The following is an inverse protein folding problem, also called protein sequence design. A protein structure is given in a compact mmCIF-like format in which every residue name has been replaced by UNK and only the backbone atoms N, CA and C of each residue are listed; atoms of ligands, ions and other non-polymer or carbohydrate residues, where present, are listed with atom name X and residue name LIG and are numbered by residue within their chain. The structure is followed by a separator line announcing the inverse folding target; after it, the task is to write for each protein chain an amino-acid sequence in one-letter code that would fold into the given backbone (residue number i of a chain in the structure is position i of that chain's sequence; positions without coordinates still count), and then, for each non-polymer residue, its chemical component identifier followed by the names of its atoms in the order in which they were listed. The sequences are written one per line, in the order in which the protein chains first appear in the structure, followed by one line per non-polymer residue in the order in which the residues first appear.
data_IF_997141788084
#
_entry.id   IF_997141788084
#
_cell.length_a   1.000
_cell.length_b   1.000
_cell.length_c   1.000
_cell.angle_alpha   90.00
_cell.angle_beta   90.00
_cell.angle_gamma   90.00
#
_symmetry.space_group_name_H-M   'P 1'
#
loop_
_entity.id
_entity.type
_entity.pdbx_description
1 polymer ?
#
# COMPACT_ATOMS: atom_id res chain seq x y z
N UNK A 1 29.64 -7.76 -17.23
CA UNK A 1 29.90 -6.92 -15.97
C UNK A 1 29.46 -7.79 -14.62
N UNK A 2 30.01 -8.34 -13.64
CA UNK A 2 29.98 -9.11 -12.42
C UNK A 2 28.49 -8.09 -11.81
N UNK A 3 27.31 -8.71 -11.90
CA UNK A 3 26.29 -8.34 -11.47
C UNK A 3 25.73 -7.85 -10.23
N UNK A 4 26.85 -6.57 -9.84
CA UNK A 4 26.12 -6.10 -8.19
C UNK A 4 24.95 -7.08 -7.98
N UNK A 5 25.30 -7.10 -6.98
CA UNK A 5 23.75 -8.10 -5.71
C UNK A 5 24.11 -7.34 -4.87
N UNK A 6 22.59 -6.54 -4.38
CA UNK A 6 22.44 -5.40 -3.40
C UNK A 6 21.53 -6.47 -2.30
N UNK A 7 21.96 -6.51 -1.02
CA UNK A 7 20.74 -7.02 -0.26
C UNK A 7 20.96 -6.08 0.97
N UNK A 8 19.43 -5.41 1.26
CA UNK A 8 18.95 -4.25 2.14
C UNK A 8 18.78 -5.23 3.41
N UNK A 9 17.83 -6.10 2.75
CA UNK A 9 17.06 -6.96 4.61
C UNK A 9 17.67 -6.49 5.99
N UNK A 10 18.94 -6.23 5.81
CA UNK A 10 19.85 -5.97 7.51
C UNK A 10 20.38 -4.89 7.77
N UNK A 11 20.66 -4.39 6.67
CA UNK A 11 20.98 -2.71 6.87
C UNK A 11 20.58 -1.54 6.96
N UNK A 12 19.18 -1.59 5.84
CA UNK A 12 18.34 -0.92 5.04
C UNK A 12 19.13 0.27 4.70
N UNK A 13 19.73 0.37 4.61
CA UNK A 13 21.37 1.35 3.87
C UNK A 13 20.59 1.54 2.53
N UNK A 14 19.71 1.90 1.83
CA UNK A 14 19.57 2.32 0.85
C UNK A 14 20.76 3.65 0.09
N UNK A 15 20.72 4.84 1.29
CA UNK A 15 21.75 5.72 0.60
C UNK A 15 23.23 4.94 0.35
N UNK A 16 23.55 3.92 1.09
CA UNK A 16 25.00 3.47 0.96
C UNK A 16 25.03 2.86 -0.37
N UNK A 17 23.96 2.07 -0.68
CA UNK A 17 23.68 0.94 -1.83
C UNK A 17 24.24 2.07 -2.86
N UNK A 18 23.17 3.51 -3.06
CA UNK A 18 23.06 4.46 -4.28
C UNK A 18 24.20 5.15 -4.65
N UNK A 19 25.05 4.85 -3.65
CA UNK A 19 26.60 5.97 -3.54
C UNK A 19 27.80 4.66 -4.28
N UNK A 20 26.76 3.51 -4.03
CA UNK A 20 28.06 2.65 -4.49
C UNK A 20 28.41 2.17 -6.12
N UNK A 21 26.95 2.55 -6.68
CA UNK A 21 26.31 2.24 -8.21
C UNK A 21 26.83 3.82 -8.72
N UNK A 22 27.44 4.14 -10.02
CA UNK A 22 27.39 4.12 -10.89
C UNK A 22 26.19 4.70 -11.90
N UNK A 23 25.20 5.88 -11.47
CA UNK A 23 24.24 6.10 -12.09
C UNK A 23 24.50 7.17 -13.26
N UNK A 24 25.66 7.70 -13.84
CA UNK A 24 25.87 8.93 -14.18
C UNK A 24 25.39 9.06 -16.25
N UNK A 25 25.24 7.82 -16.06
CA UNK A 25 24.61 7.54 -17.75
C UNK A 25 23.28 7.65 -17.42
N UNK A 26 22.34 7.02 -16.56
CA UNK A 26 21.12 6.66 -16.40
C UNK A 26 21.05 8.22 -15.89
N UNK A 27 21.38 9.40 -15.33
CA UNK A 27 20.96 10.44 -15.03
C UNK A 27 21.55 11.20 -16.39
N UNK A 28 22.27 11.17 -17.80
CA UNK A 28 22.25 11.52 -18.78
C UNK A 28 21.27 11.23 -19.67
N UNK A 29 20.15 10.26 -19.31
CA UNK A 29 19.81 9.54 -20.44
C UNK A 29 18.40 9.55 -20.48
N UNK A 30 17.53 9.71 -19.09
CA UNK A 30 16.37 10.01 -18.53
C UNK A 30 16.35 11.25 -17.50
N UNK A 31 15.76 12.20 -18.25
CA UNK A 31 15.49 13.75 -17.93
C UNK A 31 13.89 13.92 -17.50
N UNK A 32 13.13 12.92 -17.68
CA UNK A 32 11.98 12.84 -17.64
C UNK A 32 11.38 13.22 -15.73
N UNK A 33 10.34 13.86 -15.62
CA UNK A 33 9.77 14.17 -14.46
C UNK A 33 10.33 12.89 -13.26
N UNK A 34 10.03 11.78 -13.32
CA UNK A 34 9.86 10.46 -12.84
C UNK A 34 11.16 9.74 -12.52
N UNK A 35 12.17 9.78 -13.23
CA UNK A 35 13.76 9.76 -13.35
C UNK A 35 14.29 10.47 -12.21
N UNK A 36 13.88 12.00 -12.84
CA UNK A 36 14.30 12.91 -12.20
C UNK A 36 13.87 13.48 -10.31
N UNK A 37 12.83 13.56 -10.30
CA UNK A 37 12.77 12.82 -8.91
C UNK A 37 12.95 12.06 -7.88
N UNK A 38 13.26 10.44 -8.31
CA UNK A 38 14.18 9.80 -8.10
C UNK A 38 15.47 9.84 -7.88
N UNK A 39 16.03 10.28 -8.98
CA UNK A 39 17.61 11.24 -8.14
C UNK A 39 17.51 12.06 -7.44
N UNK A 40 16.20 13.34 -7.06
CA UNK A 40 16.46 14.16 -6.40
C UNK A 40 16.36 13.47 -4.91
N UNK A 41 15.26 12.49 -4.35
CA UNK A 41 15.28 11.65 -3.14
C UNK A 41 16.59 11.42 -3.07
N UNK A 42 17.24 10.82 -3.84
CA UNK A 42 18.27 9.80 -3.60
C UNK A 42 19.64 10.77 -3.22
N UNK A 43 20.05 11.93 -3.76
CA UNK A 43 20.50 13.57 -3.40
C UNK A 43 20.26 13.84 -2.27
N UNK A 44 19.35 13.85 -1.43
CA UNK A 44 18.50 14.02 -0.29
C UNK A 44 18.06 15.55 -0.46
N UNK A 45 17.41 16.25 -1.68
CA UNK A 45 16.99 17.16 -1.56
C UNK A 45 15.39 17.26 -1.40
N UNK A 46 14.89 16.09 -1.29
CA UNK A 46 13.56 15.74 -0.48
C UNK A 46 13.97 15.00 0.64
N UNK A 47 13.30 15.30 1.80
CA UNK A 47 12.80 14.55 3.52
C UNK A 47 11.94 13.18 2.39
N UNK A 48 12.36 12.15 2.70
CA UNK A 48 11.29 10.78 2.18
C UNK A 48 11.94 9.65 3.47
N UNK A 49 10.86 8.82 3.64
CA UNK A 49 10.97 7.90 4.11
C UNK A 49 11.85 6.77 3.95
N UNK A 50 11.97 5.90 3.91
CA UNK A 50 12.85 4.76 4.09
C UNK A 50 12.15 3.66 2.50
N UNK A 51 10.57 3.76 2.45
CA UNK A 51 10.08 2.57 1.22
C UNK A 51 10.28 3.41 0.56
N UNK A 52 10.00 5.29 0.49
CA UNK A 52 9.96 5.75 -0.95
C UNK A 52 11.76 6.33 -1.47
N UNK A 53 12.83 6.11 -0.49
CA UNK A 53 14.12 5.99 -1.02
C UNK A 53 14.23 4.32 -1.84
N UNK A 54 13.97 3.53 -1.12
CA UNK A 54 13.92 2.16 -1.74
C UNK A 54 13.07 2.42 -3.51
N UNK A 55 12.19 1.94 -3.44
CA UNK A 55 11.22 2.49 -4.80
C UNK A 55 12.17 3.63 -5.89
N UNK A 56 12.70 4.75 -5.20
CA UNK A 56 13.59 5.13 -6.36
C UNK A 56 14.50 4.56 -6.69
N UNK A 57 15.45 4.11 -5.60
CA UNK A 57 16.27 3.51 -5.63
C UNK A 57 16.20 2.12 -6.92
N UNK A 58 15.28 1.04 -6.56
CA UNK A 58 14.52 0.30 -7.54
C UNK A 58 14.43 0.59 -9.10
N UNK A 59 13.79 1.91 -9.07
CA UNK A 59 13.76 2.07 -10.58
C UNK A 59 15.18 3.11 -11.20
N UNK A 60 15.77 3.08 -10.26
CA UNK A 60 17.33 4.00 -11.01
C UNK A 60 17.97 2.49 -11.62
N UNK A 61 17.95 1.41 -10.08
CA UNK A 61 18.40 -0.16 -11.01
C UNK A 61 17.70 -0.67 -12.02
N UNK A 62 16.39 -0.99 -11.99
CA UNK A 62 15.90 -0.97 -13.08
C UNK A 62 15.80 -0.24 -14.67
N UNK A 63 16.10 0.51 -14.71
CA UNK A 63 17.01 1.29 -16.09
C UNK A 63 18.31 1.14 -15.83
N UNK A 64 18.89 0.57 -15.34
CA UNK A 64 20.24 -0.33 -15.79
C UNK A 64 20.02 -1.63 -15.86
N UNK A 65 18.80 -2.37 -16.18
CA UNK A 65 19.01 -3.80 -16.09
C UNK A 65 17.56 -4.16 -17.51
N UNK A 66 17.20 -3.07 -17.96
CA UNK A 66 16.35 -2.61 -19.17
C UNK A 66 16.53 -3.38 -20.25
N UNK A 67 15.59 -4.02 -20.77
CA UNK A 67 15.92 -4.84 -22.23
C UNK A 67 17.17 -5.63 -22.32
N UNK A 68 16.82 -6.58 -21.02
CA UNK A 68 18.26 -7.57 -20.91
C UNK A 68 16.93 -9.26 -20.66
N UNK A 69 17.56 -9.81 -20.91
CA UNK A 69 16.87 -11.30 -21.18
C UNK A 69 16.46 -11.58 -19.94
N UNK A 70 16.81 -11.11 -18.78
CA UNK A 70 16.44 -11.14 -16.98
C UNK A 70 15.80 -10.46 -16.48
N UNK A 71 15.42 -9.35 -17.51
CA UNK A 71 14.38 -8.09 -16.89
C UNK A 71 14.02 -7.28 -18.26
N UNK A 72 12.89 -8.29 -19.16
CA UNK A 72 12.37 -7.63 -20.58
C UNK A 72 11.20 -6.64 -20.79
N UNK A 73 11.76 -5.44 -19.72
CA UNK A 73 10.83 -5.07 -19.77
C UNK A 73 11.80 -3.59 -19.87
N UNK A 74 11.18 -2.53 -20.61
CA UNK A 74 11.90 -1.05 -20.79
C UNK A 74 10.94 0.35 -20.04
N UNK A 75 11.88 1.42 -20.19
CA UNK A 75 11.15 2.22 -19.26
C UNK A 75 10.48 3.50 -20.48
N UNK A 76 8.85 3.93 -21.24
CA UNK A 76 9.22 4.54 -22.20
C UNK A 76 8.48 5.73 -21.80
N UNK A 77 9.87 6.87 -22.06
CA UNK A 77 9.68 8.35 -22.06
C UNK A 77 8.69 8.73 -22.45
N UNK A 78 7.68 8.31 -24.49
CA UNK A 78 6.78 9.23 -24.85
C UNK A 78 5.35 8.74 -23.64
N UNK A 79 5.28 7.46 -23.21
CA UNK A 79 4.43 7.00 -22.28
C UNK A 79 4.43 7.59 -21.02
N UNK A 80 5.41 8.43 -20.54
CA UNK A 80 5.27 9.13 -19.24
C UNK A 80 5.09 10.75 -19.82
N UNK A 81 5.77 10.94 -20.87
CA UNK A 81 4.65 12.54 -21.81
C UNK A 81 3.65 12.17 -21.61
N UNK A 82 3.31 11.44 -22.35
CA UNK A 82 1.55 11.16 -22.66
C UNK A 82 0.49 11.28 -21.60
N UNK A 83 0.76 10.58 -20.17
CA UNK A 83 0.19 10.51 -19.51
C UNK A 83 0.65 12.01 -18.23
N UNK A 84 1.36 12.45 -18.49
CA UNK A 84 1.84 13.33 -17.49
C UNK A 84 0.73 15.01 -18.78
N UNK A 85 1.13 14.76 -20.04
CA UNK A 85 0.03 15.93 -20.96
C UNK A 85 -1.16 15.68 -20.44
N UNK A 86 -1.62 14.79 -20.11
CA UNK A 86 -3.37 14.73 -20.22
C UNK A 86 -3.27 15.16 -18.52
N UNK A 87 -2.19 14.57 -17.43
CA UNK A 87 -3.15 14.50 -16.36
C UNK A 87 -2.70 16.48 -16.31
N UNK A 88 -2.34 17.24 -16.48
CA UNK A 88 -1.99 18.78 -16.88
C UNK A 88 -3.33 19.10 -17.93
N UNK A 89 -4.09 18.35 -18.02
CA UNK A 89 -5.12 18.51 -18.44
C UNK A 89 -6.50 18.83 -17.28
N UNK A 90 -6.37 17.86 -16.78
CA UNK A 90 -7.48 17.16 -15.48
C UNK A 90 -7.59 18.16 -14.46
N UNK A 91 -8.87 18.41 -14.57
CA UNK A 91 -9.20 19.49 -13.46
C UNK A 91 -9.29 19.16 -11.97
N UNK A 92 -8.66 19.67 -11.05
CA UNK A 92 -8.88 19.57 -9.37
C UNK A 92 -10.54 19.50 -9.60
N UNK A 93 -11.60 18.62 -8.74
CA UNK A 93 -12.70 18.74 -9.07
C UNK A 93 -13.61 19.95 -7.88
N UNK A 94 -13.05 20.32 -6.68
CA UNK A 94 -13.18 20.94 -5.78
C UNK A 94 -12.71 22.79 -6.74
N UNK A 95 -11.69 22.85 -7.05
CA UNK A 95 -11.18 24.13 -8.09
C UNK A 95 -11.24 24.36 -9.20
N UNK A 96 -12.13 23.47 -10.20
CA UNK A 96 -12.58 23.03 -11.13
C UNK A 96 -11.67 23.70 -12.53
N UNK A 97 -10.42 23.47 -11.89
CA UNK A 97 -8.98 24.17 -12.89
C UNK A 97 -8.28 22.76 -12.18
N UNK A 98 -7.27 22.93 -13.69
CA UNK A 98 -6.14 21.70 -13.48
C UNK A 98 -5.10 22.10 -12.78
N UNK A 99 -4.58 21.34 -11.54
CA UNK A 99 -3.42 21.87 -10.85
C UNK A 99 -2.14 21.12 -11.05
N UNK A 100 -1.34 22.01 -11.01
CA UNK A 100 0.30 21.69 -11.27
C UNK A 100 0.62 20.03 -10.71
N UNK A 101 0.63 18.99 -10.68
CA UNK A 101 1.15 17.81 -10.13
C UNK A 101 2.38 18.01 -9.59
N UNK A 102 2.71 17.92 -8.11
CA UNK A 102 3.97 17.64 -7.20
C UNK A 102 4.90 16.22 -8.03
N UNK A 103 6.15 16.65 -7.41
CA UNK A 103 7.34 15.68 -8.13
C UNK A 103 6.89 14.16 -7.74
N UNK A 104 6.29 13.86 -6.50
CA UNK A 104 6.08 12.57 -6.05
C UNK A 104 4.96 12.03 -6.81
N UNK A 105 3.29 13.06 -7.45
CA UNK A 105 2.71 12.52 -7.84
C UNK A 105 3.38 12.27 -9.42
N UNK A 106 3.55 12.85 -10.34
CA UNK A 106 4.94 13.04 -11.15
C UNK A 106 5.42 11.62 -11.54
N UNK A 107 6.08 11.81 -10.11
CA UNK A 107 6.80 10.14 -9.90
C UNK A 107 5.68 8.70 -9.89
N UNK A 108 4.88 8.73 -9.29
CA UNK A 108 3.52 7.88 -9.38
C UNK A 108 2.96 7.47 -10.44
N UNK A 109 3.08 8.50 -11.13
CA UNK A 109 2.06 8.33 -12.67
C UNK A 109 3.37 7.56 -14.12
N UNK A 110 4.48 7.70 -13.82
CA UNK A 110 5.35 7.88 -14.28
C UNK A 110 5.95 6.65 -14.08
N UNK A 111 5.85 5.59 -13.05
CA UNK A 111 6.10 4.40 -12.44
C UNK A 111 4.58 3.28 -13.02
N UNK A 112 3.74 4.07 -12.86
CA UNK A 112 2.10 3.17 -13.45
C UNK A 112 2.65 3.12 -14.77
N UNK A 113 2.52 4.34 -15.41
CA UNK A 113 2.47 4.20 -17.06
C UNK A 113 3.69 3.85 -17.82
N UNK A 114 4.91 4.30 -17.44
CA UNK A 114 5.90 4.37 -18.00
C UNK A 114 6.76 3.37 -18.49
N UNK A 115 6.83 2.19 -17.23
CA UNK A 115 7.22 1.19 -17.78
C UNK A 115 6.35 -0.01 -18.15
N UNK A 116 6.88 -0.82 -19.57
CA UNK A 116 6.28 -1.38 -20.44
C UNK A 116 7.08 -3.12 -20.71
N UNK A 117 6.30 -4.08 -20.84
CA UNK A 117 6.73 -5.15 -21.30
C UNK A 117 7.39 -5.26 -22.69
N UNK A 118 7.77 -6.40 -23.34
CA UNK A 118 8.36 -6.75 -24.92
C UNK A 118 6.85 -6.18 -25.58
N UNK A 119 5.98 -6.83 -24.83
CA UNK A 119 4.73 -6.83 -25.76
C UNK A 119 4.06 -5.85 -26.14
N UNK A 120 4.95 -4.78 -24.86
CA UNK A 120 3.93 -3.11 -24.68
C UNK A 120 3.05 -2.90 -23.76
N UNK A 121 2.77 -4.15 -22.80
CA UNK A 121 1.61 -4.32 -22.32
C UNK A 121 2.46 -3.45 -20.77
N UNK A 122 1.75 -2.65 -19.74
CA UNK A 122 2.10 -2.06 -18.24
C UNK A 122 2.91 -3.29 -17.17
N UNK A 123 4.10 -3.03 -17.20
CA UNK A 123 4.79 -3.85 -16.58
C UNK A 123 4.37 -4.35 -15.13
N UNK A 124 3.97 -3.03 -14.30
CA UNK A 124 3.42 -3.41 -12.82
C UNK A 124 1.57 -3.30 -13.03
N UNK A 125 1.40 -4.92 -13.44
CA UNK A 125 0.11 -5.37 -13.28
C UNK A 125 -0.59 -5.42 -11.85
N UNK A 126 -0.05 -5.20 -11.07
CA UNK A 126 -0.28 -4.26 -9.77
C UNK A 126 0.11 -3.49 -9.29
N UNK A 127 -0.49 -2.75 -7.89
CA UNK A 127 0.43 -1.79 -7.71
C UNK A 127 -0.31 -1.11 -6.40
N UNK A 128 0.59 -1.25 -5.38
CA UNK A 128 -0.21 -0.37 -3.87
C UNK A 128 0.64 0.77 -3.56
N UNK A 129 -0.49 1.70 -3.35
CA UNK A 129 0.06 3.07 -3.09
C UNK A 129 -0.79 3.23 -1.62
N UNK A 130 0.60 3.47 -0.94
CA UNK A 130 0.07 3.55 0.76
C UNK A 130 0.63 5.15 1.04
N UNK A 131 -0.11 5.77 1.42
CA UNK A 131 -0.20 7.37 1.93
C UNK A 131 -1.09 8.12 2.64
N UNK A 132 -0.44 8.81 3.74
CA UNK A 132 -1.58 9.56 4.54
C UNK A 132 -2.44 10.24 3.57
N UNK A 133 -3.55 10.22 4.82
CA UNK A 133 -4.69 10.91 3.98
C UNK A 133 -4.28 12.74 3.45
N UNK A 134 -5.13 13.04 2.84
CA UNK A 134 -5.42 14.31 1.61
C UNK A 134 -4.37 14.81 0.96
N UNK A 135 -2.96 13.41 0.88
CA UNK A 135 -2.20 13.86 0.13
C UNK A 135 -2.95 13.90 -1.73
N UNK A 136 -3.94 13.63 -2.23
CA UNK A 136 -4.48 13.72 -3.32
C UNK A 136 -4.80 12.20 -4.35
N UNK A 137 -4.58 10.95 -3.22
CA UNK A 137 -5.09 9.53 -3.92
C UNK A 137 -6.22 10.03 -5.05
N UNK A 138 -7.22 10.27 -4.40
CA UNK A 138 -8.64 10.57 -5.62
C UNK A 138 -8.43 11.16 -6.78
N UNK A 139 -7.30 11.99 -6.41
CA UNK A 139 -7.37 12.91 -8.00
C UNK A 139 -6.63 12.57 -8.94
N UNK A 140 -5.18 11.57 -8.28
CA UNK A 140 -4.44 10.69 -9.29
C UNK A 140 -5.27 9.59 -9.55
N UNK A 141 -6.11 8.94 -8.96
CA UNK A 141 -6.73 7.92 -9.49
C UNK A 141 -7.85 8.08 -10.34
N UNK A 142 -8.38 9.07 -10.48
CA UNK A 142 -9.16 9.55 -11.60
C UNK A 142 -8.37 9.62 -12.73
N UNK A 143 -7.21 10.62 -12.65
CA UNK A 143 -6.42 10.69 -13.40
C UNK A 143 -6.69 9.22 -14.32
N UNK A 144 -5.67 8.54 -13.76
CA UNK A 144 -4.96 7.01 -14.12
C UNK A 144 -6.24 6.24 -14.54
N UNK A 145 -7.70 5.98 -13.98
CA UNK A 145 -8.91 5.89 -14.53
C UNK A 145 -9.39 6.08 -15.91
N UNK A 146 -9.09 7.69 -16.22
CA UNK A 146 -9.88 8.15 -17.08
C UNK A 146 -8.98 8.01 -18.07
N UNK A 147 -7.71 8.45 -18.09
CA UNK A 147 -6.57 7.99 -18.98
C UNK A 147 -6.61 6.46 -19.99
N UNK A 148 -7.00 5.54 -18.46
CA UNK A 148 -7.85 4.25 -19.65
C UNK A 148 -8.43 4.03 -20.44
N UNK A 149 -9.66 4.74 -19.44
CA UNK A 149 -11.14 4.76 -20.16
C UNK A 149 -11.20 5.37 -21.46
N UNK A 150 -10.10 6.78 -21.58
CA UNK A 150 -10.35 7.41 -23.02
C UNK A 150 -9.26 7.62 -24.30
N UNK A 151 -7.92 7.02 -23.23
CA UNK A 151 -7.02 6.91 -24.26
C UNK A 151 -6.48 5.18 -24.52
N UNK A 152 -6.19 4.67 -23.47
CA UNK A 152 -5.92 3.42 -24.10
C UNK A 152 -7.26 2.43 -24.49
N UNK A 153 -8.40 2.98 -24.55
CA UNK A 153 -9.33 2.05 -25.03
C UNK A 153 -9.43 2.28 -26.02
N UNK A 154 -8.59 3.28 -26.97
CA UNK A 154 -8.74 3.72 -28.70
C UNK A 154 -8.89 2.71 -29.24
N UNK A 155 -9.63 2.56 -30.37
CA UNK A 155 -10.22 1.22 -30.61
C UNK A 155 -10.30 -0.60 -30.10
N UNK A 156 -10.55 -0.06 -28.72
CA UNK A 156 -11.00 -1.22 -28.54
C UNK A 156 -12.56 -1.36 -28.03
N UNK A 157 -13.30 -2.27 -27.92
CA UNK A 157 -14.66 -3.03 -27.59
C UNK A 157 -15.07 -3.27 -26.12
N UNK A 158 -16.24 -3.40 -25.94
CA UNK A 158 -16.21 -4.07 -24.28
C UNK A 158 -15.00 -4.51 -23.30
N UNK A 159 -14.79 -3.41 -23.03
CA UNK A 159 -13.88 -3.15 -22.31
C UNK A 159 -14.09 -2.77 -20.95
N UNK A 160 -14.20 -3.45 -19.69
CA UNK A 160 -14.16 -2.81 -18.15
C UNK A 160 -13.71 -2.71 -17.62
N UNK A 161 -13.80 -1.50 -16.64
CA UNK A 161 -13.13 -0.71 -16.11
C UNK A 161 -13.82 -0.62 -14.56
N UNK A 162 -12.74 -0.51 -13.56
CA UNK A 162 -13.75 -1.19 -12.58
C UNK A 162 -13.10 0.56 -11.09
N UNK A 163 -13.87 1.02 -10.14
CA UNK A 163 -13.54 1.70 -9.29
C UNK A 163 -14.76 0.93 -8.25
N UNK A 164 -13.76 0.41 -6.95
CA UNK A 164 -14.45 0.07 -5.59
C UNK A 164 -13.73 0.06 -4.53
N UNK A 165 -14.52 0.13 -3.55
CA UNK A 165 -14.48 1.00 -2.05
C UNK A 165 -14.95 -0.32 -0.77
N UNK A 166 -14.72 -0.20 0.21
CA UNK A 166 -15.86 -0.85 0.75
C UNK A 166 -17.00 -0.71 0.97
N UNK A 167 -17.72 -0.03 0.66
CA UNK A 167 -19.45 -0.09 0.74
C UNK A 167 -19.69 1.50 -0.33
N UNK A 168 -21.07 1.31 -0.41
CA UNK A 168 -21.54 1.90 -1.68
C UNK A 168 -21.59 3.40 -1.80
N UNK A 169 -21.26 4.01 -0.29
CA UNK A 169 -21.06 5.73 0.35
C UNK A 169 -19.55 6.03 -0.70
N UNK A 170 -18.55 5.61 -0.08
CA UNK A 170 -17.36 5.43 -0.53
C UNK A 170 -17.09 5.28 -1.86
N UNK A 171 -17.59 3.95 -2.50
CA UNK A 171 -17.14 4.23 -4.19
C UNK A 171 -17.93 4.81 -5.18
N UNK A 172 -19.58 5.44 -4.59
CA UNK A 172 -19.94 6.22 -5.34
C UNK A 172 -19.75 7.73 -4.78
N UNK A 173 -18.87 7.95 -3.99
CA UNK A 173 -17.87 9.09 -3.62
C UNK A 173 -16.96 9.34 -4.82
N UNK A 174 -15.81 8.56 -5.05
CA UNK A 174 -15.21 8.20 -6.00
C UNK A 174 -15.83 8.42 -7.43
N UNK A 175 -16.52 7.60 -7.76
CA UNK A 175 -17.18 7.43 -9.45
C UNK A 175 -17.80 9.11 -9.61
N UNK A 176 -18.53 9.56 -8.29
CA UNK A 176 -18.77 11.57 -8.79
C UNK A 176 -17.77 12.22 -9.08
N UNK A 177 -16.34 11.59 -8.43
CA UNK A 177 -15.11 12.69 -8.23
C UNK A 177 -15.11 12.37 -9.78
N UNK A 178 -14.73 11.09 -10.42
CA UNK A 178 -14.18 10.61 -11.74
C UNK A 178 -15.01 11.09 -12.70
N UNK A 179 -16.51 11.13 -12.86
CA UNK A 179 -17.59 11.79 -13.02
C UNK A 179 -17.29 13.08 -13.72
N UNK A 180 -16.83 13.63 -12.14
CA UNK A 180 -17.21 15.33 -12.30
C UNK A 180 -16.04 15.49 -12.89
N UNK A 181 -14.42 14.77 -12.94
CA UNK A 181 -13.47 15.09 -13.70
C UNK A 181 -13.99 14.99 -15.32
N UNK A 182 -14.42 13.99 -15.81
CA UNK A 182 -14.64 13.56 -17.18
C UNK A 182 -15.25 14.24 -17.67
N UNK A 183 -16.35 14.99 -17.08
CA UNK A 183 -17.34 15.98 -17.54
C UNK A 183 -16.68 17.53 -17.43
N UNK A 184 -15.34 17.79 -17.59
CA UNK A 184 -14.65 18.98 -17.34
C UNK A 184 -13.83 18.78 -18.52
N UNK A 185 -13.73 17.86 -18.24
CA UNK A 185 -12.43 17.01 -19.70
C UNK A 185 -12.97 17.51 -20.92
N UNK A 186 -14.57 16.49 -20.40
CA UNK A 186 -15.31 16.05 -21.99
C UNK A 186 -15.86 17.87 -22.90
N UNK A 187 -16.01 19.17 -21.82
CA UNK A 187 -16.59 20.24 -22.39
C UNK A 187 -14.88 20.83 -22.88
N UNK A 188 -14.19 20.47 -23.25
CA UNK A 188 -13.02 20.94 -24.07
C UNK A 188 -12.48 20.40 -25.39
N UNK A 189 -12.18 20.97 -26.07
CA UNK A 189 -11.58 20.24 -27.23
C UNK A 189 -10.31 19.68 -27.32
N UNK A 190 -9.48 18.77 -27.73
CA UNK A 190 -10.01 17.72 -28.57
C UNK A 190 -11.22 16.63 -27.94
N UNK A 191 -11.09 16.84 -26.51
CA UNK A 191 -11.78 15.99 -25.79
C UNK A 191 -13.16 15.87 -25.84
N UNK A 192 -13.94 17.15 -26.21
CA UNK A 192 -15.43 16.64 -26.69
C UNK A 192 -15.86 16.35 -27.91
N UNK A 193 -14.90 16.63 -28.58
CA UNK A 193 -14.99 15.62 -30.25
C UNK A 193 -14.98 14.38 -29.91
N UNK A 194 -14.03 13.67 -29.37
CA UNK A 194 -13.37 12.48 -29.02
C UNK A 194 -15.07 11.62 -28.41
N UNK A 195 -15.28 12.44 -26.95
CA UNK A 195 -16.57 11.95 -26.34
C UNK A 195 -17.54 11.65 -27.31
N UNK A 196 -17.70 13.01 -28.05
CA UNK A 196 -18.83 12.82 -28.90
C UNK A 196 -18.52 11.78 -29.86
N UNK A 197 -17.51 11.53 -30.24
CA UNK A 197 -17.40 10.10 -31.17
C UNK A 197 -17.71 8.76 -30.44
N UNK A 198 -17.30 8.88 -29.10
CA UNK A 198 -17.31 7.98 -27.91
C UNK A 198 -18.66 7.32 -27.48
N UNK A 199 -19.69 8.15 -28.32
CA UNK A 199 -21.02 8.25 -27.55
C UNK A 199 -21.17 8.09 -25.89
N UNK A 200 -20.23 9.17 -25.28
CA UNK A 200 -20.48 9.86 -23.83
C UNK A 200 -21.75 10.23 -23.59
N UNK A 201 -22.38 10.07 -23.07
CA UNK A 201 -23.54 10.78 -22.64
C UNK A 201 -23.12 11.66 -21.15
N UNK A 202 -22.69 13.03 -21.45
CA UNK A 202 -22.55 14.03 -20.72
C UNK A 202 -23.76 14.00 -19.53
N UNK A 203 -25.37 13.98 -19.76
CA UNK A 203 -25.74 14.18 -19.17
C UNK A 203 -25.93 12.82 -18.23
N UNK A 204 -25.90 11.65 -18.55
CA UNK A 204 -25.61 10.60 -17.77
C UNK A 204 -24.59 10.31 -16.83
N UNK A 205 -23.68 11.62 -16.97
CA UNK A 205 -22.83 11.62 -15.80
C UNK A 205 -22.83 12.95 -15.05
N UNK A 206 -23.75 13.65 -14.74
CA UNK A 206 -24.45 14.24 -14.25
C UNK A 206 -25.44 13.57 -13.11
N UNK A 207 -26.14 12.01 -13.40
CA UNK A 207 -27.33 11.47 -12.76
C UNK A 207 -26.39 10.34 -11.89
N UNK A 208 -26.96 9.53 -10.60
CA UNK A 208 -26.88 8.79 -9.90
C UNK A 208 -26.55 7.62 -9.88
N UNK A 209 -26.20 7.31 -11.63
CA UNK A 209 -26.06 6.36 -11.97
C UNK A 209 -24.55 5.30 -11.74
N UNK A 210 -24.42 3.92 -11.17
CA UNK A 210 -23.42 3.53 -10.94
C UNK A 210 -22.00 3.00 -12.06
N UNK A 211 -22.22 3.80 -13.11
CA UNK A 211 -21.47 3.80 -14.19
C UNK A 211 -21.23 4.55 -15.26
N UNK A 212 -20.28 4.69 -16.01
CA UNK A 212 -20.15 5.55 -17.32
C UNK A 212 -19.71 4.77 -18.55
N UNK A 213 -20.67 5.09 -19.63
CA UNK A 213 -20.88 4.16 -20.59
C UNK A 213 -20.10 4.72 -22.20
N UNK A 214 -19.52 3.97 -22.77
CA UNK A 214 -19.17 4.62 -24.22
C UNK A 214 -19.67 3.92 -24.98
N UNK A 215 -20.89 4.11 -25.48
CA UNK A 215 -22.28 3.35 -26.19
C UNK A 215 -21.71 2.87 -27.95
N UNK A 216 -21.00 3.91 -27.96
CA UNK A 216 -20.52 3.37 -29.62
C UNK A 216 -19.40 2.12 -29.59
N UNK A 217 -18.70 1.30 -28.61
CA UNK A 217 -17.57 0.86 -28.24
C UNK A 217 -18.13 -0.12 -27.26
N UNK A 218 -19.41 -0.01 -26.55
CA UNK A 218 -19.71 -0.91 -25.24
C UNK A 218 -18.63 -1.23 -24.24
N UNK A 219 -17.71 0.36 -23.84
CA UNK A 219 -16.58 0.30 -22.82
C UNK A 219 -17.38 0.74 -21.15
N UNK A 220 -16.99 -0.05 -19.95
CA UNK A 220 -18.01 0.58 -19.59
C UNK A 220 -16.92 0.29 -18.54
N UNK A 221 -17.18 1.97 -17.56
CA UNK A 221 -16.38 2.44 -16.41
C UNK A 221 -17.50 2.02 -14.73
N UNK A 222 -17.20 0.82 -14.29
CA UNK A 222 -18.47 0.54 -13.50
C UNK A 222 -17.83 1.26 -11.21
N UNK A 223 -18.97 1.20 -10.88
CA UNK A 223 -18.50 1.39 -9.64
C UNK A 223 -19.43 -0.01 -8.81
N UNK A 224 -18.30 -0.92 -8.08
CA UNK A 224 -19.05 -2.22 -7.41
C UNK A 224 -18.71 -2.06 -6.09
N UNK A 225 -19.49 -2.36 -4.96
CA UNK A 225 -18.90 -2.11 -3.65
C UNK A 225 -18.60 -3.27 -3.20
N UNK A 226 -17.27 -3.64 -2.41
CA UNK A 226 -16.49 -4.71 -1.99
C UNK A 226 -17.64 -5.45 -1.24
N UNK A 227 -18.60 -4.70 -0.98
CA UNK A 227 -19.83 -5.65 0.05
C UNK A 227 -20.63 -6.49 -0.68
N UNK A 228 -20.48 -6.01 -2.43
CA UNK A 228 -21.60 -6.61 -3.14
C UNK A 228 -20.94 -7.58 -3.74
N UNK A 229 -19.86 -7.70 -3.46
CA UNK A 229 -18.66 -9.10 -3.84
C UNK A 229 -18.88 -9.46 -5.39
N UNK A 230 -19.62 -8.71 -6.35
CA UNK A 230 -20.28 -9.70 -7.75
C UNK A 230 -18.90 -9.05 -8.79
N UNK A 231 -18.08 -9.72 -8.59
CA UNK A 231 -16.73 -9.40 -9.36
C UNK A 231 -16.38 -10.54 -10.56
N UNK A 232 -17.30 -11.36 -10.31
CA UNK A 232 -17.31 -12.89 -11.11
C UNK A 232 -17.43 -12.41 -12.21
N UNK A 233 -17.05 -12.57 -14.17
CA UNK A 233 -17.35 -12.94 -14.69
C UNK A 233 -17.17 -11.40 -15.85
N UNK A 234 -16.40 -10.83 -14.84
CA UNK A 234 -15.91 -9.07 -15.27
C UNK A 234 -14.11 -9.46 -15.92
N UNK A 235 -13.99 -8.73 -17.08
CA UNK A 235 -12.29 -8.85 -17.47
C UNK A 235 -11.97 -7.49 -16.84
N UNK A 236 -11.84 -7.04 -16.29
CA UNK A 236 -11.10 -5.53 -15.94
C UNK A 236 -9.92 -5.11 -16.28
N UNK A 237 -9.73 -4.28 -17.50
CA UNK A 237 -8.67 -3.90 -17.83
C UNK A 237 -8.12 -2.72 -16.77
N UNK A 238 -8.20 -2.31 -16.31
CA UNK A 238 -7.94 -1.01 -15.01
C UNK A 238 -9.03 -1.31 -14.02
N UNK A 239 -8.34 -1.88 -12.86
CA UNK A 239 -9.65 -1.92 -11.56
C UNK A 239 -8.86 -0.47 -10.35
N UNK A 240 -9.52 -0.05 -9.47
CA UNK A 240 -8.76 0.53 -8.62
C UNK A 240 -9.53 0.57 -7.85
N UNK A 241 -9.23 0.07 -6.21
CA UNK A 241 -9.32 0.04 -4.95
C UNK A 241 -9.55 0.69 -4.23
N UNK A 242 -9.95 1.81 -3.74
CA UNK A 242 -9.81 2.77 -2.00
C UNK A 242 -9.95 1.80 -1.36
N UNK A 243 -8.96 2.60 -0.41
CA UNK A 243 -9.14 2.33 1.34
C UNK A 243 -9.08 0.81 1.32
N UNK A 244 -8.66 0.10 0.73
CA UNK A 244 -7.86 -1.56 0.45
C UNK A 244 -7.29 -2.15 1.90
N UNK A 245 -7.00 -1.42 2.35
CA UNK A 245 -6.11 -1.75 4.36
C UNK A 245 -7.58 -1.59 5.18
N UNK A 246 -8.37 -1.23 4.99
CA UNK A 246 -9.80 -1.53 5.54
C UNK A 246 -9.93 -3.36 5.94
N UNK A 247 -9.97 -3.26 7.32
CA UNK A 247 -10.13 -4.38 7.95
C UNK A 247 -11.00 -5.35 7.11
N UNK A 248 -12.20 -4.74 6.95
CA UNK A 248 -13.35 -5.41 6.63
C UNK A 248 -12.83 -5.55 4.92
N UNK A 249 -12.02 -4.97 4.41
CA UNK A 249 -11.17 -5.96 2.70
C UNK A 249 -10.22 -6.66 3.72
N UNK A 250 -10.80 -7.72 4.37
CA UNK A 250 -10.10 -9.12 4.51
C UNK A 250 -9.95 -10.60 3.61
N UNK A 251 -11.32 -10.38 2.55
CA UNK A 251 -11.40 -11.50 1.78
C UNK A 251 -10.47 -12.02 0.38
N UNK A 252 -9.62 -12.42 0.76
CA UNK A 252 -8.32 -12.86 -0.34
C UNK A 252 -9.21 -13.30 -1.41
N UNK A 253 -10.31 -14.16 -1.55
CA UNK A 253 -11.15 -14.44 -2.78
C UNK A 253 -11.55 -13.69 -3.45
N UNK A 254 -12.02 -12.88 -3.24
CA UNK A 254 -12.79 -11.19 -3.63
C UNK A 254 -11.86 -10.88 -4.54
N UNK A 255 -10.37 -10.44 -3.39
CA UNK A 255 -9.37 -10.05 -4.79
C UNK A 255 -8.65 -10.64 -5.62
N UNK A 256 -8.93 -12.20 -5.28
CA UNK A 256 -8.47 -13.15 -6.18
C UNK A 256 -9.59 -13.20 -7.67
N UNK A 257 -10.67 -13.06 -7.31
CA UNK A 257 -12.09 -12.65 -8.50
C UNK A 257 -11.48 -11.66 -9.38
N UNK A 258 -11.00 -10.34 -8.74
CA UNK A 258 -10.87 -9.25 -9.54
C UNK A 258 -9.65 -9.77 -10.60
N UNK A 259 -8.44 -10.47 -9.71
CA UNK A 259 -7.29 -10.68 -10.39
C UNK A 259 -7.15 -12.04 -11.47
N UNK A 260 -8.28 -12.95 -11.27
CA UNK A 260 -8.12 -14.04 -11.95
C UNK A 260 -9.24 -13.39 -13.44
N UNK A 261 -10.22 -12.36 -13.15
CA UNK A 261 -10.81 -11.93 -14.22
C UNK A 261 -10.02 -11.34 -14.97
N UNK A 262 -8.70 -10.23 -14.45
CA UNK A 262 -7.80 -10.25 -15.64
C UNK A 262 -6.70 -10.92 -16.51
N UNK A 263 -7.04 -12.11 -16.34
CA UNK A 263 -5.85 -13.18 -16.86
C UNK A 263 -6.49 -12.99 -18.51
N UNK A 264 -5.54 -13.11 -19.11
CA UNK A 264 -5.47 -12.85 -20.99
C UNK A 264 -6.24 -11.70 -21.32
N UNK A 265 -6.13 -10.73 -20.37
CA UNK A 265 -6.56 -9.08 -20.81
C UNK A 265 -5.19 -8.29 -20.57
N UNK A 266 -5.14 -7.34 -22.29
CA UNK A 266 -4.19 -6.74 -22.47
C UNK A 266 -4.11 -5.30 -21.90
N UNK A 267 -2.72 -5.34 -21.16
CA UNK A 267 -2.47 -3.90 -20.84
C UNK A 267 -2.83 -3.41 -19.70
N UNK A 268 -3.38 -4.64 -18.45
CA UNK A 268 -3.97 -5.03 -17.67
C UNK A 268 -3.49 -4.30 -16.25
N UNK A 269 -4.15 -3.63 -15.27
CA UNK A 269 -3.45 -2.74 -14.41
C UNK A 269 -4.84 -3.09 -12.91
N UNK A 270 -4.33 -3.40 -11.47
CA UNK A 270 -4.99 -3.38 -10.52
C UNK A 270 -4.22 -2.73 -9.33
N UNK A 271 -4.91 -1.27 -9.02
CA UNK A 271 -4.64 -0.57 -8.40
C UNK A 271 -5.37 -0.57 -6.90
N UNK A 272 -4.32 -0.91 -6.18
CA UNK A 272 -4.72 -0.71 -4.32
C UNK A 272 -4.36 0.97 -3.63
N UNK A 273 -5.10 1.46 -3.20
CA UNK A 273 -4.63 2.46 -2.55
C UNK A 273 -5.26 2.62 -1.13
N UNK A 274 -4.51 3.38 -0.10
CA UNK A 274 -5.11 3.34 1.12
C UNK A 274 -4.16 4.33 1.89
N UNK A 275 -4.28 4.41 3.03
CA UNK A 275 -3.40 4.80 4.17
C UNK A 275 -3.18 3.40 5.26
N UNK A 276 -2.25 3.74 6.25
CA UNK A 276 -2.07 2.51 7.36
C UNK A 276 -3.68 2.68 8.39
N UNK A 277 -3.96 1.67 8.74
CA UNK A 277 -4.69 0.89 9.43
C UNK A 277 -4.35 0.13 10.86
N UNK A 278 -5.27 0.93 12.22
CA UNK A 278 -4.52 -0.34 13.17
C UNK A 278 -4.48 -1.54 13.44
N UNK A 279 -4.93 -2.59 12.33
CA UNK A 279 -4.44 -3.94 11.66
C UNK A 279 -3.90 -4.13 10.59
N UNK A 280 -2.56 -4.53 11.40
CA UNK A 280 -1.47 -5.22 10.64
C UNK A 280 -1.75 -6.14 9.77
N UNK A 281 -2.79 -6.59 10.17
CA UNK A 281 -3.06 -9.07 9.79
C UNK A 281 -3.38 -8.36 8.28
N UNK A 282 -3.77 -6.85 7.70
CA UNK A 282 -5.09 -7.31 6.24
C UNK A 282 -3.94 -7.69 5.16
N UNK A 283 -4.76 -8.27 4.13
CA UNK A 283 -4.01 -8.73 3.26
C UNK A 283 -3.58 -7.75 2.30
N UNK A 284 -3.54 -6.27 2.82
CA UNK A 284 -2.96 -5.08 1.79
C UNK A 284 -1.35 -4.86 2.56
N UNK A 285 -1.29 -4.89 3.66
CA UNK A 285 -0.29 -5.14 4.41
C UNK A 285 0.84 -6.38 4.17
N UNK A 286 0.27 -7.08 3.94
CA UNK A 286 0.80 -8.43 4.14
C UNK A 286 1.72 -8.32 2.48
N UNK A 287 0.65 -7.77 1.64
CA UNK A 287 1.59 -7.74 0.10
C UNK A 287 2.12 -6.33 0.25
N UNK A 288 2.41 -5.44 0.95
CA UNK A 288 3.42 -4.45 0.95
C UNK A 288 4.38 -5.22 1.36
N UNK A 289 4.69 -5.12 2.93
CA UNK A 289 5.97 -6.58 3.31
C UNK A 289 6.32 -7.31 2.29
N UNK A 290 5.69 -8.15 1.29
CA UNK A 290 6.40 -9.36 0.78
C UNK A 290 7.19 -8.23 -0.76
N UNK A 291 6.36 -6.95 -1.13
CA UNK A 291 6.74 -6.77 -1.91
C UNK A 291 8.21 -5.74 -1.82
N UNK A 292 8.81 -5.01 -0.98
CA UNK A 292 9.10 -4.46 0.08
C UNK A 292 10.44 -5.29 0.28
N UNK A 293 10.21 -6.56 0.74
CA UNK A 293 10.99 -7.72 0.85
C UNK A 293 11.55 -8.21 -0.75
N UNK A 294 11.15 -8.43 -1.37
CA UNK A 294 11.70 -8.09 -3.01
C UNK A 294 12.24 -7.37 -3.39
N UNK A 295 11.82 -6.12 -3.11
CA UNK A 295 12.68 -4.43 -3.88
C UNK A 295 14.03 -4.56 -2.81
N UNK A 296 13.99 -5.13 -1.45
CA UNK A 296 15.43 -5.10 -0.80
C UNK A 296 16.29 -5.64 -1.11
N UNK A 297 15.87 -6.89 -1.73
CA UNK A 297 16.47 -7.83 -2.54
C UNK A 297 16.72 -7.74 -3.90
N UNK A 298 17.61 -7.02 -4.44
CA UNK A 298 17.97 -6.52 -5.60
C UNK A 298 17.80 -7.34 -7.15
N UNK A 299 18.05 -8.38 -6.90
CA UNK A 299 18.18 -9.76 -7.73
C UNK A 299 17.67 -10.60 -8.02
N UNK A 300 16.02 -10.57 -7.06
CA UNK A 300 14.49 -11.20 -6.76
C UNK A 300 14.02 -10.77 -7.70
N UNK A 301 12.97 -11.71 -8.64
CA UNK A 301 11.91 -10.78 -9.49
C UNK A 301 10.54 -11.30 -9.19
N UNK A 302 10.41 -12.15 -8.26
CA UNK A 302 8.93 -12.46 -7.57
C UNK A 302 8.05 -10.85 -7.78
N UNK A 303 8.59 -9.80 -6.95
CA UNK A 303 8.00 -8.36 -7.20
C UNK A 303 8.06 -7.88 -8.60
N UNK A 304 8.45 -8.30 -9.55
CA UNK A 304 9.18 -7.30 -11.26
C UNK A 304 7.67 -7.24 -11.68
N UNK A 305 6.54 -7.68 -11.93
CA UNK A 305 4.79 -6.95 -11.95
C UNK A 305 4.55 -6.53 -11.12
N UNK A 306 5.44 -5.84 -9.45
CA UNK A 306 4.31 -5.26 -8.48
C UNK A 306 5.03 -3.63 -8.31
N UNK A 307 4.07 -2.74 -7.86
CA UNK A 307 4.78 -1.79 -7.91
C UNK A 307 4.38 -1.24 -6.37
N UNK A 308 5.10 -0.63 -5.56
CA UNK A 308 4.69 -0.75 -4.11
C UNK A 308 5.34 0.95 -3.51
N UNK A 309 4.63 1.84 -3.72
CA UNK A 309 4.90 3.27 -3.50
C UNK A 309 4.31 3.50 -2.10
N UNK A 310 4.98 4.03 -1.01
CA UNK A 310 5.00 4.15 0.34
C UNK A 310 5.25 5.47 0.99
N UNK A 311 4.69 6.35 1.13
CA UNK A 311 4.98 7.83 1.83
C UNK A 311 4.55 7.15 3.23
N UNK A 312 5.44 7.09 4.38
CA UNK A 312 5.18 6.95 5.68
C UNK A 312 6.17 7.56 6.46
N UNK A 313 6.86 7.99 7.75
CA UNK A 313 7.96 8.11 8.66
C UNK A 313 8.07 6.58 8.75
N UNK A 314 9.60 7.00 9.22
CA UNK A 314 10.31 5.70 9.58
C UNK A 314 10.28 5.26 10.83
N UNK A 315 10.10 6.16 11.72
CA UNK A 315 10.05 5.57 13.59
C UNK A 315 8.79 5.80 13.87
N UNK A 316 8.34 5.51 15.16
CA UNK A 316 7.04 6.02 16.08
C UNK A 316 7.62 7.32 16.75
N UNK A 317 8.50 7.45 16.90
CA UNK A 317 9.48 8.58 17.68
C UNK A 317 9.44 9.86 16.75
N UNK A 318 9.02 9.72 15.32
CA UNK A 318 8.85 11.03 14.35
C UNK A 318 7.79 11.49 14.80
N UNK A 319 6.69 10.72 15.63
CA UNK A 319 5.30 11.48 15.58
C UNK A 319 5.72 12.89 16.77
N UNK A 320 6.86 12.83 17.13
CA UNK A 320 7.12 14.14 18.18
C UNK A 320 8.05 15.35 17.17
N UNK A 321 8.11 14.80 15.86
CA UNK A 321 9.38 15.28 15.36
C UNK A 321 8.76 16.41 13.78
N UNK A 322 7.54 17.24 13.79
CA UNK A 322 6.63 17.82 13.03
C UNK A 322 7.57 17.93 11.66
N UNK A 323 9.15 18.41 11.34
CA UNK A 323 9.55 18.65 10.21
C UNK A 323 9.89 17.28 9.75
N UNK A 324 9.41 15.97 10.49
CA UNK A 324 9.77 14.82 9.77
C UNK A 324 8.39 14.26 9.05
N UNK A 325 7.36 15.22 9.53
CA UNK A 325 5.88 14.30 8.76
C UNK A 325 5.92 14.69 7.64
N UNK A 326 6.49 15.48 6.90
CA UNK A 326 6.42 15.74 5.23
C UNK A 326 7.09 14.21 4.62
N UNK A 327 7.82 13.09 5.27
CA UNK A 327 7.43 11.54 4.77
C UNK A 327 6.57 11.06 4.24
N UNK A 328 5.36 11.34 5.09
CA UNK A 328 3.91 10.84 5.36
C UNK A 328 3.57 11.68 4.14
N UNK A 329 3.72 12.98 4.55
CA UNK A 329 2.75 14.13 4.00
C UNK A 329 3.52 14.81 2.78
N UNK A 330 3.63 14.27 1.63
CA UNK A 330 4.38 15.28 0.72
C UNK A 330 4.37 16.50 0.36
N UNK A 331 2.62 16.76 0.58
CA UNK A 331 2.09 18.28 -0.02
C UNK A 331 2.83 18.69 1.06
N UNK A 332 3.16 18.71 2.12
CA UNK A 332 3.68 19.92 2.68
C UNK A 332 5.13 20.51 2.08
N UNK A 333 5.45 20.25 1.38
CA UNK A 333 6.36 20.15 0.16
C UNK A 333 5.97 21.59 -0.93
N UNK A 334 4.95 21.87 -0.65
CA UNK A 334 4.00 22.67 -1.36
C UNK A 334 3.67 24.25 -0.74
N UNK A 335 4.62 25.25 -1.60
CA UNK A 335 4.54 26.27 -0.32
C UNK A 335 3.43 26.81 0.13
N UNK A 336 2.38 27.06 -0.78
CA UNK A 336 1.08 27.61 -0.65
C UNK A 336 0.01 26.77 0.31
N UNK A 337 0.64 25.61 0.65
CA UNK A 337 -0.49 24.48 1.65
C UNK A 337 0.52 24.43 2.81
N UNK A 338 2.00 24.15 2.86
CA UNK A 338 2.84 23.54 4.02
C UNK A 338 2.05 24.55 5.50
N UNK A 339 2.07 26.11 5.83
CA UNK A 339 1.75 26.19 6.68
C UNK A 339 0.42 25.99 7.20
N UNK A 340 -1.03 25.79 6.37
CA UNK A 340 -1.93 25.73 6.57
C UNK A 340 -2.09 23.95 7.18
N UNK A 341 -1.58 23.05 6.26
CA UNK A 341 -1.58 21.92 6.72
C UNK A 341 -0.40 21.09 7.62
N UNK A 342 0.26 22.29 8.08
CA UNK A 342 1.82 21.67 9.08
C UNK A 342 0.56 22.23 10.49
N UNK A 343 -0.04 23.21 10.51
CA UNK A 343 -0.98 23.83 11.64
C UNK A 343 -1.88 22.47 12.05
N UNK A 344 -2.70 22.63 10.35
CA UNK A 344 -3.89 21.33 11.09
C UNK A 344 -3.78 19.73 11.17
N UNK A 345 -2.61 19.34 10.93
CA UNK A 345 -1.77 18.28 11.59
C UNK A 345 -1.03 18.30 13.45
N UNK A 346 -0.68 19.33 13.68
CA UNK A 346 -0.30 19.69 14.89
C UNK A 346 -1.74 19.83 15.66
N UNK A 347 -2.53 20.29 14.98
CA UNK A 347 -4.41 20.48 15.73
C UNK A 347 -4.67 19.21 16.04
N UNK A 348 -4.73 18.14 14.74
CA UNK A 348 -5.20 16.67 15.24
C UNK A 348 -4.24 16.02 16.07
N UNK A 349 -2.80 15.76 15.91
CA UNK A 349 -2.03 15.48 16.70
C UNK A 349 -2.41 15.66 18.18
N UNK A 350 -2.75 17.17 18.45
CA UNK A 350 -3.02 17.52 20.20
C UNK A 350 -4.56 16.94 20.38
N UNK A 351 -5.22 16.88 19.34
CA UNK A 351 -6.76 16.44 19.76
C UNK A 351 -6.89 14.86 20.10
N UNK A 352 -6.17 14.51 19.48
CA UNK A 352 -5.83 13.04 19.61
C UNK A 352 -5.21 12.13 20.45
N UNK A 353 -3.90 13.35 21.18
CA UNK A 353 -3.53 13.22 22.28
C UNK A 353 -4.02 13.16 23.26
N UNK A 354 -4.94 14.40 23.23
CA UNK A 354 -5.84 14.73 24.53
C UNK A 354 -7.05 13.63 24.82
N UNK A 355 -7.35 13.07 23.40
CA UNK A 355 -8.33 11.87 24.18
C UNK A 355 -7.75 10.71 23.89
N UNK A 356 -6.23 10.94 24.18
CA UNK A 356 -5.92 9.29 24.63
C UNK A 356 -5.59 8.49 23.18
N UNK A 357 -5.90 8.59 22.07
CA UNK A 357 -6.04 8.26 20.99
C UNK A 357 -4.73 8.16 19.38
N UNK A 358 -4.01 8.49 20.41
CA UNK A 358 -2.81 9.33 19.43
C UNK A 358 -2.39 8.17 18.35
N UNK A 359 -2.35 7.12 18.30
CA UNK A 359 -2.73 6.22 17.19
C UNK A 359 -3.14 6.45 16.14
N UNK A 360 -4.54 7.27 16.16
CA UNK A 360 -5.26 7.38 14.89
C UNK A 360 -4.62 8.48 14.39
N UNK A 361 -4.05 9.38 14.47
CA UNK A 361 -2.70 10.75 14.29
C UNK A 361 -1.62 9.41 13.23
N UNK A 362 -0.86 8.75 14.12
CA UNK A 362 0.07 7.90 13.66
C UNK A 362 -0.31 7.11 12.73
N UNK A 363 -1.79 6.46 12.56
CA UNK A 363 -2.04 5.92 11.59
C UNK A 363 -2.71 6.35 10.24
N UNK A 364 -3.42 7.70 10.21
CA UNK A 364 -4.07 8.30 9.36
C UNK A 364 -3.08 9.25 8.62
N UNK A 365 -2.57 9.83 9.61
CA UNK A 365 -1.91 11.04 8.89
C UNK A 365 -0.62 10.68 9.27
N UNK A 366 0.52 10.10 9.46
CA UNK A 366 1.87 9.62 9.47
C UNK A 366 2.15 8.33 8.92
N UNK A 367 0.46 7.46 8.31
CA UNK A 367 0.53 6.37 7.95
C UNK A 367 1.63 5.37 8.30
N UNK A 368 2.03 4.82 9.61
CA UNK A 368 2.59 3.90 10.28
C UNK A 368 1.49 2.58 10.47
N UNK A 369 1.89 1.80 10.17
CA UNK A 369 1.26 0.58 10.59
C UNK A 369 1.43 0.37 12.12
N UNK A 370 0.58 0.00 12.96
CA UNK A 370 0.86 -0.25 14.60
C UNK A 370 0.60 -1.67 14.70
N UNK A 371 1.49 -2.28 15.54
CA UNK A 371 1.24 -3.57 15.97
C UNK A 371 0.35 -3.95 17.35
N UNK A 372 -0.18 -2.80 17.63
CA UNK A 372 -1.51 -2.88 18.59
C UNK A 372 -2.45 -2.87 18.30
N UNK A 373 -3.82 -3.57 18.26
CA UNK A 373 -5.16 -3.25 18.33
C UNK A 373 -5.42 -2.42 19.05
N UNK A 374 -6.66 -1.29 18.61
CA UNK A 374 -7.78 -0.06 19.27
C UNK A 374 -7.76 -0.67 20.19
N UNK A 375 -8.29 -2.36 20.44
CA UNK A 375 -8.71 -3.11 21.30
C UNK A 375 -7.76 -3.83 22.22
N UNK A 376 -6.67 -3.97 22.36
CA UNK A 376 -5.34 -4.34 23.03
C UNK A 376 -5.69 -3.76 24.34
N UNK A 377 -5.49 -5.06 25.21
CA UNK A 377 -5.99 -4.57 26.85
C UNK A 377 -4.84 -4.04 27.62
N UNK A 378 -3.33 -4.53 27.29
CA UNK A 378 -2.70 -4.15 27.39
C UNK A 378 -1.94 -3.27 26.33
N UNK A 379 -1.09 -1.99 26.63
CA UNK A 379 -0.05 -1.15 25.99
C UNK A 379 1.34 -2.17 25.52
N UNK A 380 1.90 -1.78 24.62
CA UNK A 380 3.16 -2.26 24.26
C UNK A 380 4.72 -2.03 25.56
N UNK A 381 3.90 -0.83 25.22
CA UNK A 381 4.88 0.05 26.56
C UNK A 381 4.94 -0.75 28.52
N UNK A 382 3.66 -1.16 28.67
CA UNK A 382 3.27 -1.71 29.88
C UNK A 382 3.80 -3.43 29.56
N UNK A 383 3.51 -3.90 28.87
CA UNK A 383 4.01 -5.50 28.43
C UNK A 383 5.61 -5.09 28.48
N UNK A 384 6.28 -4.49 28.00
CA UNK A 384 7.98 -4.21 28.03
C UNK A 384 8.53 -3.65 29.21
N UNK A 385 7.78 -2.76 30.03
CA UNK A 385 7.97 -2.98 31.48
C UNK A 385 7.87 -3.96 32.04
N UNK A 386 7.02 -4.72 32.25
CA UNK A 386 6.85 -5.99 33.07
C UNK A 386 7.30 -7.14 32.47
N UNK A 387 8.28 -7.01 31.40
CA UNK A 387 9.60 -7.85 31.19
C UNK A 387 10.20 -8.02 32.83
N UNK A 388 10.04 -10.06 33.13
CA UNK A 388 11.08 -9.67 33.91
C UNK A 388 11.96 -11.08 33.60
N UNK A 389 13.56 -10.82 33.41
CA UNK A 389 14.15 -11.83 32.95
C UNK A 389 14.31 -12.83 33.40
N UNK A 390 14.44 -13.04 34.84
CA UNK A 390 14.58 -14.34 35.70
C UNK A 390 13.65 -14.27 36.77
N UNK A 391 12.98 -15.01 36.92
CA UNK A 391 11.77 -15.53 38.16
C UNK A 391 12.20 -17.20 38.62
N UNK A 392 12.22 -17.38 39.62
CA UNK A 392 12.69 -18.38 40.04
C UNK A 392 11.24 -19.32 40.74
N UNK A 393 10.21 -19.84 39.60
CA UNK A 393 9.37 -20.50 39.83
C UNK A 393 9.08 -21.80 41.09
N UNK A 394 10.21 -22.21 41.10
CA UNK A 394 10.21 -23.85 41.87
C UNK A 394 9.39 -23.44 43.33
N UNK A 395 8.80 -24.04 43.95
CA UNK A 395 8.23 -24.32 45.53
C UNK A 395 7.61 -23.50 45.33
N UNK A 396 6.67 -22.68 44.57
CA UNK A 396 6.08 -21.53 44.66
C UNK A 396 4.32 -21.80 44.46
N UNK A 397 3.47 -21.29 44.71
CA UNK A 397 2.30 -21.21 44.65
C UNK A 397 2.12 -20.64 43.16
N UNK A 398 0.95 -21.47 42.90
CA UNK A 398 0.49 -21.28 41.32
C UNK A 398 -0.54 -21.51 41.25
N UNK A 399 -1.70 -20.74 40.11
CA UNK A 399 -2.85 -20.91 39.39
C UNK A 399 -2.48 -21.20 38.04
N UNK A 400 -3.11 -22.23 37.72
CA UNK A 400 -3.06 -22.40 36.22
C UNK A 400 -4.33 -22.53 35.21
N UNK A 401 -4.41 -20.95 34.17
CA UNK A 401 -5.34 -21.08 33.47
C UNK A 401 -5.27 -22.23 31.90
N UNK A 402 -6.07 -22.91 31.76
CA UNK A 402 -5.80 -23.60 30.74
C UNK A 402 -6.93 -22.81 29.90
N UNK A 403 -6.32 -23.05 28.37
CA UNK A 403 -7.59 -22.62 27.10
C UNK A 403 -7.30 -24.11 26.31
N UNK A 404 -8.27 -24.65 26.02
CA UNK A 404 -7.91 -26.00 24.90
C UNK A 404 -8.87 -25.43 23.91
N UNK A 405 -8.14 -26.11 22.40
CA UNK A 405 -8.35 -25.92 20.92
C UNK A 405 -8.88 -27.43 20.80
N UNK A 406 -10.37 -27.41 19.97
CA UNK A 406 -10.80 -28.16 19.48
C UNK A 406 -10.23 -28.56 18.14
N UNK A 407 -9.79 -27.89 17.24
CA UNK A 407 -9.75 -27.52 15.93
C UNK A 407 -8.14 -27.04 15.63
N UNK A 408 -8.05 -26.12 15.28
CA UNK A 408 -7.25 -25.47 14.41
C UNK A 408 -6.03 -24.43 15.47
N UNK A 409 -6.83 -23.96 16.47
CA UNK A 409 -6.17 -22.65 17.26
C UNK A 409 -5.33 -23.81 18.30
N UNK A 410 -4.89 -22.69 18.81
CA UNK A 410 -3.67 -23.28 19.84
C UNK A 410 -4.09 -23.71 21.12
N UNK A 411 -3.98 -25.14 21.70
CA UNK A 411 -3.90 -24.83 23.35
C UNK A 411 -2.64 -24.13 23.92
N UNK A 412 -3.15 -23.33 24.81
CA UNK A 412 -2.90 -22.60 26.16
C UNK A 412 -2.40 -22.67 27.39
N UNK A 413 -0.96 -22.33 27.84
CA UNK A 413 -1.52 -22.88 29.55
C UNK A 413 -0.85 -21.61 30.29
N UNK A 414 -1.42 -21.14 31.07
CA UNK A 414 -1.02 -19.51 31.60
C UNK A 414 -0.80 -20.03 33.08
N UNK A 415 0.24 -19.79 33.87
CA UNK A 415 0.71 -19.90 35.11
C UNK A 415 0.82 -18.32 35.54
N UNK A 416 0.05 -18.35 37.02
CA UNK A 416 0.58 -16.90 37.77
C UNK A 416 0.59 -17.11 39.12
N UNK A 417 2.17 -16.88 39.19
CA UNK A 417 2.30 -16.90 40.41
C UNK A 417 2.77 -15.62 41.20
N UNK A 418 1.69 -15.42 42.66
CA UNK A 418 1.65 -14.63 43.23
C UNK A 418 2.91 -14.33 44.24
N UNK A 419 3.74 -12.92 44.22
CA UNK A 419 4.93 -13.02 45.35
C UNK A 419 4.86 -11.40 45.69
N UNK A 420 5.56 -11.35 46.60
CA UNK A 420 5.84 -9.93 47.29
C UNK A 420 7.48 -9.29 46.49
N UNK A 421 7.56 -8.13 46.26
CA UNK A 421 8.84 -7.61 45.72
C UNK A 421 9.68 -7.07 46.84
N UNK A 422 10.45 -6.42 46.75
CA UNK A 422 11.44 -5.92 48.39
C UNK A 422 10.91 -4.89 48.68
N UNK A 423 10.08 -4.31 48.04
CA UNK A 423 9.22 -3.31 49.06
C UNK A 423 7.83 -4.01 49.57
N UNK A 424 7.46 -5.24 49.54
CA UNK A 424 6.76 -5.70 50.16
C UNK A 424 5.35 -5.40 49.45
N UNK A 425 5.44 -5.01 48.64
CA UNK A 425 3.83 -4.66 47.47
C UNK A 425 3.91 -6.22 46.45
N UNK A 426 2.51 -6.77 46.49
CA UNK A 426 2.06 -7.56 45.60
C UNK A 426 2.24 -7.23 43.99
N UNK A 427 2.61 -8.92 43.92
CA UNK A 427 3.02 -8.87 42.41
C UNK A 427 2.72 -9.93 41.63
N UNK A 428 2.33 -10.12 40.74
CA UNK A 428 2.21 -11.76 39.97
C UNK A 428 3.61 -11.66 38.85
N UNK A 429 3.87 -12.66 38.76
CA UNK A 429 4.66 -13.28 37.75
C UNK A 429 3.88 -13.87 36.54
N UNK A 430 3.76 -13.75 35.17
CA UNK A 430 2.79 -14.45 34.52
C UNK A 430 3.63 -15.51 33.38
N UNK A 431 3.85 -16.45 33.29
CA UNK A 431 4.47 -17.70 32.68
C UNK A 431 3.12 -18.48 31.60
N UNK A 432 4.03 -17.97 30.07
CA UNK A 432 2.68 -18.83 29.39
C UNK A 432 3.59 -20.30 28.08
N UNK A 433 2.99 -20.93 28.36
CA UNK A 433 3.60 -22.09 27.03
C UNK A 433 2.27 -22.51 26.13
N UNK A 434 2.14 -22.54 24.97
CA UNK A 434 1.05 -23.02 24.33
C UNK A 434 2.01 -23.89 23.21
N UNK A 435 0.71 -24.94 22.90
CA UNK A 435 0.96 -26.09 21.98
C UNK A 435 0.39 -25.76 20.59
N UNK A 436 0.98 -25.85 19.83
CA UNK A 436 0.90 -25.56 18.34
C UNK A 436 0.32 -26.74 17.32
N UNK A 437 -0.76 -26.72 17.38
CA UNK A 437 -1.17 -27.86 16.27
C UNK A 437 -1.36 -27.28 14.86
N UNK A 438 -0.20 -28.08 13.72
CA UNK A 438 -0.93 -27.43 12.44
C UNK A 438 -1.42 -28.17 11.39
N UNK A 439 -1.62 -29.89 11.42
CA UNK A 439 -2.27 -30.80 10.52
C UNK A 439 -3.08 -30.06 9.75
N UNK A 440 -4.10 -29.09 10.30
CA UNK A 440 -5.07 -28.57 9.82
C UNK A 440 -4.54 -27.56 8.22
N UNK A 441 -3.74 -27.18 8.87
CA UNK A 441 -2.65 -26.44 8.19
C UNK A 441 -1.72 -26.94 6.89
N UNK A 442 -1.53 -28.20 7.17
CA UNK A 442 -0.99 -29.37 6.39
C UNK A 442 0.60 -29.03 6.36
N UNK A 443 1.21 -27.93 7.14
CA UNK A 443 2.40 -27.98 7.60
C UNK A 443 2.72 -26.42 8.24
N UNK A 444 3.65 -26.82 9.22
CA UNK A 444 4.27 -25.50 10.55
C UNK A 444 4.32 -24.36 9.50
N UNK A 445 5.03 -24.29 8.33
CA UNK A 445 5.27 -23.06 7.63
C UNK A 445 3.45 -22.66 7.10
N UNK A 446 2.51 -22.98 6.92
CA UNK A 446 1.41 -22.58 6.64
C UNK A 446 0.76 -22.10 7.35
N UNK A 447 0.54 -23.27 8.68
CA UNK A 447 -0.01 -22.19 10.18
C UNK A 447 0.97 -21.04 10.60
N UNK A 448 2.25 -21.15 10.50
CA UNK A 448 3.00 -19.57 10.50
C UNK A 448 2.76 -18.51 9.27
N UNK A 449 2.09 -18.89 8.38
CA UNK A 449 2.02 -17.96 7.53
C UNK A 449 0.51 -17.43 7.99
N UNK A 450 -0.80 -18.60 8.17
CA UNK A 450 -1.89 -17.98 8.51
C UNK A 450 -2.32 -16.97 9.72
N UNK A 451 -1.31 -17.73 10.88
CA UNK A 451 -1.41 -16.96 11.88
C UNK A 451 -0.34 -15.54 12.15
N UNK A 452 0.61 -15.28 11.23
CA UNK A 452 1.64 -14.11 11.08
C UNK A 452 2.78 -14.40 12.55
N UNK A 453 2.88 -15.64 12.91
CA UNK A 453 3.36 -16.00 14.17
C UNK A 453 4.87 -17.04 13.74
N UNK A 454 6.24 -17.08 14.05
CA UNK A 454 7.03 -17.81 13.53
C UNK A 454 7.41 -18.55 14.90
N UNK A 455 6.61 -19.56 14.89
CA UNK A 455 6.48 -20.57 15.89
C UNK A 455 7.32 -21.45 16.52
N UNK A 456 8.40 -21.82 14.77
CA UNK A 456 9.66 -22.28 14.99
C UNK A 456 10.44 -21.32 15.53
N UNK A 457 10.52 -20.06 15.97
CA UNK A 457 11.67 -19.18 16.66
C UNK A 457 11.09 -19.38 18.16
N UNK A 458 9.66 -19.08 18.38
CA UNK A 458 9.30 -19.46 19.77
C UNK A 458 9.17 -20.50 20.00
N UNK A 459 9.54 -22.02 19.84
CA UNK A 459 9.99 -22.99 20.33
C UNK A 459 11.23 -22.68 20.74
N UNK A 460 11.94 -22.43 19.86
CA UNK A 460 13.34 -22.49 20.20
C UNK A 460 13.91 -21.79 21.23
N UNK A 461 12.94 -20.87 21.50
CA UNK A 461 12.92 -20.00 22.12
C UNK A 461 12.26 -20.41 24.14
N UNK A 462 11.58 -21.18 23.74
CA UNK A 462 11.23 -22.27 24.98
C UNK A 462 9.43 -21.65 24.79
N UNK A 463 8.77 -20.86 24.43
CA UNK A 463 7.40 -20.10 24.52
C UNK A 463 6.30 -21.16 24.13
N UNK A 464 6.70 -21.87 23.14
CA UNK A 464 5.52 -22.58 22.82
C UNK A 464 6.15 -24.44 22.31
N UNK A 465 5.45 -25.23 22.01
CA UNK A 465 5.86 -26.71 21.49
C UNK A 465 4.94 -26.75 20.29
N UNK A 466 6.22 -27.36 19.05
CA UNK A 466 5.32 -27.83 18.26
C UNK A 466 4.61 -29.33 18.35
N UNK A 467 3.71 -29.82 18.06
CA UNK A 467 3.10 -31.10 18.19
C UNK A 467 2.42 -31.75 16.83
N UNK A 468 3.03 -32.46 16.74
CA UNK A 468 3.09 -33.70 15.65
C UNK A 468 1.56 -34.13 16.16
N UNK A 469 0.82 -34.19 15.25
CA UNK A 469 -0.24 -34.94 15.80
C UNK A 469 -0.24 -36.14 15.42
N UNK A 470 -0.20 -36.84 15.89
CA UNK A 470 -0.34 -38.74 16.19
C UNK A 470 -1.96 -38.40 17.07
N UNK A 471 -2.77 -39.12 15.96
CA UNK A 471 -4.08 -39.86 16.56
C UNK A 471 -4.36 -40.04 18.14
#
# INVERSE_FOLDING_TARGET
MRKIRIDLTKTHDVIGAYKSIDFSQIRKDYQDPGTKYAFDVLDGKYITGYYMKLACFRHLRDLQRQDTKDFPYHYSIDEVKAILNFAAQCPEVKTLKPVKLMPFQEFSLAQLIGWRSEGGDKRFARAIISEARHQGKTYLMAIIIIYSFLIESLGQSSQDYLVTSKNFKQTSKILSYVKTMLRLILNREPWKSLGKEDGINLKSLATQSDMVVMSEHDNKLRAITWDSGQYDGFHFKTAIGDEFADPAISDVDKISKITSGQIDVDNKQFIQISTAYPDSTVPFHRDEKHIIESMEKDWKRDGDTYLCLIWAIDNISETEKPEMWIKANPLLDMPEKHDKMLRDLKTEKDADSLAGNLFAFQNKSLNIWLQASIDSYLSLKNVEESITPKFDMHNREVYIGFDYSQFSDNTAFGFVFPYFDRRGQPKFFLYQHSFIPWNHSGSIENKERQDGIDYRTLEKMGFCTITEHKD
#
